data_IF_335091534330
#
_entry.id   IF_335091534330
#
_cell.length_a   1.000
_cell.length_b   1.000
_cell.length_c   1.000
_cell.angle_alpha   90.00
_cell.angle_beta   90.00
_cell.angle_gamma   90.00
#
_symmetry.space_group_name_H-M   'P 1'
#
loop_
_entity.id
_entity.type
_entity.pdbx_description
1 polymer ?
#
# COMPACT_ATOMS: atom_id res chain seq x y z
N UNK A 1 12.04 5.57 7.96
CA UNK A 1 12.71 5.37 7.04
C UNK A 1 12.92 6.42 5.40
N UNK A 2 14.11 6.48 5.48
CA UNK A 2 14.41 7.75 3.98
C UNK A 2 14.17 6.60 2.74
N UNK A 3 14.51 7.24 1.88
CA UNK A 3 14.60 6.88 0.24
C UNK A 3 15.39 5.86 0.45
N UNK A 4 16.68 5.87 0.53
CA UNK A 4 17.54 5.03 -0.08
C UNK A 4 17.34 3.48 0.67
N UNK A 5 16.66 3.30 2.03
CA UNK A 5 16.02 2.31 2.51
C UNK A 5 14.95 1.65 1.91
N UNK A 6 14.34 2.45 2.03
CA UNK A 6 13.06 2.35 1.42
C UNK A 6 13.02 1.42 -0.44
N UNK A 7 14.20 2.03 -0.96
CA UNK A 7 14.96 1.44 -1.99
C UNK A 7 15.53 0.07 -2.06
N UNK A 8 16.35 0.11 -0.84
CA UNK A 8 17.04 -0.98 -0.73
C UNK A 8 16.01 -2.24 -0.40
N UNK A 9 15.07 -2.05 0.28
CA UNK A 9 13.64 -2.90 0.74
C UNK A 9 13.24 -3.33 -0.36
N UNK A 10 13.00 -2.46 -1.10
CA UNK A 10 12.32 -2.94 -2.41
C UNK A 10 12.91 -3.84 -3.81
N UNK A 11 14.51 -3.62 -3.66
CA UNK A 11 15.56 -4.28 -4.29
C UNK A 11 16.16 -5.52 -3.28
N UNK A 12 15.00 -6.41 -2.31
CA UNK A 12 15.58 -7.11 -1.42
C UNK A 12 15.45 -8.49 -1.85
N UNK A 13 16.38 -9.26 -2.05
CA UNK A 13 16.54 -10.36 -3.28
C UNK A 13 15.70 -11.95 -2.25
N UNK A 14 15.16 -11.69 -1.16
CA UNK A 14 14.91 -12.64 -0.59
C UNK A 14 13.41 -12.27 -0.29
N UNK A 15 13.09 -11.08 -0.44
CA UNK A 15 11.65 -10.90 -0.36
C UNK A 15 10.78 -10.65 -1.47
N UNK A 16 9.74 -10.61 -1.61
CA UNK A 16 8.77 -10.32 -2.79
C UNK A 16 8.13 -8.80 -2.37
N UNK A 17 8.42 -8.22 -3.52
CA UNK A 17 7.89 -6.89 -3.54
C UNK A 17 6.36 -6.76 -3.62
N UNK A 18 5.60 -6.26 -2.39
CA UNK A 18 4.40 -6.08 -2.57
C UNK A 18 3.83 -5.46 -2.66
N UNK A 19 2.57 -4.60 -3.35
CA UNK A 19 1.73 -3.65 -3.48
C UNK A 19 0.77 -4.03 -4.02
N UNK A 20 -0.64 -3.02 -3.68
CA UNK A 20 -2.11 -2.89 -3.66
C UNK A 20 -2.59 -2.02 -4.67
N UNK A 21 -3.18 -1.84 -5.25
CA UNK A 21 -4.18 -0.92 -5.65
C UNK A 21 -5.58 -0.71 -5.35
N UNK A 22 -5.75 0.44 -5.29
CA UNK A 22 -7.38 1.12 -5.28
C UNK A 22 -8.24 1.57 -6.22
N UNK A 23 -8.99 1.26 -6.38
CA UNK A 23 -10.30 1.94 -7.12
C UNK A 23 -10.66 3.75 -6.33
N UNK A 24 -11.05 4.84 -6.60
CA UNK A 24 -10.81 5.77 -6.15
C UNK A 24 -12.45 5.75 -5.34
N UNK A 25 -12.79 5.87 -4.30
CA UNK A 25 -14.05 5.87 -3.87
C UNK A 25 -14.87 6.92 -4.40
N UNK A 26 -16.24 6.29 -4.67
CA UNK A 26 -17.19 7.00 -5.70
C UNK A 26 -18.04 8.03 -4.65
N UNK A 27 -17.90 7.85 -2.83
CA UNK A 27 -18.60 8.32 -2.07
C UNK A 27 -17.97 8.72 -0.67
N UNK A 28 -18.46 9.28 0.60
CA UNK A 28 -17.58 9.08 1.71
C UNK A 28 -17.43 8.20 2.74
N UNK A 29 -18.40 7.38 2.50
CA UNK A 29 -18.62 5.89 3.38
C UNK A 29 -17.56 5.42 2.42
N UNK A 30 -18.01 5.19 0.81
CA UNK A 30 -16.71 3.93 0.41
C UNK A 30 -15.01 4.68 0.52
N UNK A 31 -14.49 5.73 0.75
CA UNK A 31 -13.47 6.21 1.57
C UNK A 31 -13.05 6.03 2.76
N UNK A 32 -14.06 5.61 4.16
CA UNK A 32 -13.67 5.15 5.38
C UNK A 32 -13.46 3.51 4.92
N UNK A 33 -14.58 3.07 4.20
CA UNK A 33 -14.11 1.30 3.74
C UNK A 33 -12.59 1.40 3.63
N UNK A 34 -12.33 2.19 2.44
CA UNK A 34 -10.75 2.09 1.56
C UNK A 34 -9.60 1.98 3.06
N UNK A 35 -9.74 3.13 3.59
CA UNK A 35 -9.21 3.75 4.55
C UNK A 35 -8.88 1.95 5.99
N UNK A 36 -10.25 1.87 6.35
CA UNK A 36 -10.21 0.75 7.01
C UNK A 36 -9.59 -0.73 6.36
N UNK A 37 -9.52 -0.59 4.93
CA UNK A 37 -9.05 -1.57 4.19
C UNK A 37 -7.80 -1.26 4.52
N UNK A 38 -6.68 -0.48 4.24
CA UNK A 38 -5.57 0.25 4.40
C UNK A 38 -5.11 -0.11 5.33
N UNK A 39 -5.58 0.02 6.56
CA UNK A 39 -5.43 -0.10 7.84
C UNK A 39 -4.90 -1.56 8.35
N UNK A 40 -6.05 -2.55 8.12
CA UNK A 40 -6.11 -3.73 8.05
C UNK A 40 -4.93 -4.65 7.60
N UNK A 41 -4.56 -3.68 5.55
CA UNK A 41 -3.33 -4.03 5.23
C UNK A 41 -2.33 -4.21 5.30
N UNK A 42 -2.01 -3.27 6.41
CA UNK A 42 -0.86 -2.81 6.91
C UNK A 42 0.08 -3.90 7.82
N UNK A 43 -0.22 -4.42 8.13
CA UNK A 43 0.71 -5.64 9.49
C UNK A 43 0.98 -6.49 8.46
N UNK A 44 0.35 -6.69 6.81
CA UNK A 44 1.39 -7.59 6.06
C UNK A 44 2.64 -6.92 5.19
N UNK A 45 2.54 -5.77 5.64
CA UNK A 45 4.31 -5.61 5.55
C UNK A 45 4.20 -5.27 3.68
N UNK A 46 2.96 -4.59 3.33
CA UNK A 46 2.64 -4.24 1.72
C UNK A 46 3.97 -2.70 1.83
N UNK A 47 4.40 -2.51 0.85
CA UNK A 47 5.74 -1.84 0.35
C UNK A 47 5.22 -0.56 0.08
N UNK A 48 3.81 -0.49 -0.99
CA UNK A 48 3.50 0.87 -1.24
C UNK A 48 1.35 0.44 -1.44
N UNK A 49 0.81 1.22 -1.84
CA UNK A 49 -0.26 1.27 -2.75
C UNK A 49 -0.69 2.71 -3.47
N UNK A 50 -1.26 2.21 -4.56
CA UNK A 50 -1.34 3.20 -5.23
C UNK A 50 -3.35 3.49 -5.94
N UNK A 51 -3.65 4.57 -6.50
CA UNK A 51 -5.17 4.85 -6.26
C UNK A 51 -5.38 5.18 -7.83
N UNK A 52 -6.31 4.50 -8.68
CA UNK A 52 -6.34 4.46 -9.94
C UNK A 52 -6.76 5.84 -10.17
N UNK A 53 -6.54 6.25 -11.65
CA UNK A 53 -7.26 7.51 -12.12
C UNK A 53 -8.72 7.49 -12.07
#
# INVERSE_FOLDING_TARGET
MNKAEFLARLRAPKRPTVSVEFFPPKTKEDGQVMLKTAKALHPFGIDFASITY
#
